data_IF_209470295291
#
_entry.id   IF_209470295291
#
_cell.length_a   1.000
_cell.length_b   1.000
_cell.length_c   1.000
_cell.angle_alpha   90.00
_cell.angle_beta   90.00
_cell.angle_gamma   90.00
#
_symmetry.space_group_name_H-M   'P 1'
#
loop_
_entity.id
_entity.type
_entity.pdbx_description
1 polymer ?
#
# COMPACT_ATOMS: atom_id res chain seq x y z
N UNK A 1 -9.31 -5.66 18.19
CA UNK A 1 -8.24 -4.97 17.92
C UNK A 1 -7.82 -4.47 19.05
N UNK A 2 -6.21 -4.53 19.44
CA UNK A 2 -5.30 -4.20 20.56
C UNK A 2 -5.65 -2.78 21.09
N UNK A 3 -5.56 -1.63 20.11
CA UNK A 3 -6.56 -0.50 20.47
C UNK A 3 -7.99 -0.70 21.12
N UNK A 4 -8.44 -1.57 21.00
CA UNK A 4 -9.80 -1.45 21.90
C UNK A 4 -9.66 -1.97 23.10
N UNK A 5 -8.64 -3.31 22.76
CA UNK A 5 -8.22 -3.38 24.76
C UNK A 5 -7.22 -2.40 25.50
N UNK A 6 -6.42 -1.63 24.93
CA UNK A 6 -5.50 -0.43 25.27
C UNK A 6 -7.13 0.66 25.86
N UNK A 7 -7.70 1.14 24.73
CA UNK A 7 -8.88 2.23 25.27
C UNK A 7 -9.96 1.58 26.57
N UNK A 8 -10.40 0.21 26.35
CA UNK A 8 -11.11 -0.22 27.33
C UNK A 8 -10.39 -0.38 29.09
N UNK A 9 -8.96 -0.77 29.12
CA UNK A 9 -7.86 -0.62 29.84
C UNK A 9 -7.92 0.88 30.47
N UNK A 10 -7.82 1.79 29.60
CA UNK A 10 -7.47 2.92 30.11
C UNK A 10 -8.92 3.92 30.59
N UNK A 11 -10.06 3.53 30.23
CA UNK A 11 -11.07 4.86 30.49
C UNK A 11 -11.94 3.91 31.11
N UNK A 12 -11.67 2.67 31.92
CA UNK A 12 -12.69 1.73 32.63
C UNK A 12 -13.74 1.49 32.26
N UNK A 13 -13.91 0.84 31.24
CA UNK A 13 -15.41 0.45 30.37
C UNK A 13 -15.51 1.18 29.42
N UNK A 14 -16.79 1.34 28.93
CA UNK A 14 -17.53 1.70 27.62
C UNK A 14 -17.93 3.33 28.19
N UNK A 15 -16.79 3.94 28.86
CA UNK A 15 -16.84 5.26 28.57
C UNK A 15 -17.18 5.86 27.49
N UNK A 16 -17.68 7.34 26.98
CA UNK A 16 -17.59 7.96 26.05
C UNK A 16 -16.33 8.55 25.17
N UNK A 17 -15.06 8.20 26.21
CA UNK A 17 -13.56 8.35 25.05
C UNK A 17 -13.70 6.80 24.60
N UNK A 18 -14.00 5.50 24.95
CA UNK A 18 -14.07 4.27 23.86
C UNK A 18 -14.35 4.75 22.61
N UNK A 19 -15.97 4.73 22.75
CA UNK A 19 -16.65 4.93 21.62
C UNK A 19 -15.56 6.71 20.68
N UNK A 20 -15.35 7.73 21.20
CA UNK A 20 -14.49 8.63 20.23
C UNK A 20 -13.74 8.07 19.65
N UNK A 21 -12.63 6.92 20.91
CA UNK A 21 -11.35 6.48 19.95
C UNK A 21 -12.19 5.05 18.83
N UNK A 22 -12.90 4.97 19.06
CA UNK A 22 -13.37 3.24 18.03
C UNK A 22 -13.86 4.39 16.89
N UNK A 23 -14.86 5.26 16.76
CA UNK A 23 -14.69 6.29 15.91
C UNK A 23 -13.96 7.02 14.99
N UNK A 24 -12.95 7.41 15.87
CA UNK A 24 -12.04 8.03 15.30
C UNK A 24 -10.77 7.03 14.14
N UNK A 25 -10.94 6.13 14.78
CA UNK A 25 -9.91 5.01 14.37
C UNK A 25 -10.63 4.34 13.03
N UNK A 26 -12.21 3.93 13.14
CA UNK A 26 -12.79 3.89 11.89
C UNK A 26 -13.42 4.81 10.69
N UNK A 27 -12.76 6.18 11.28
CA UNK A 27 -12.63 7.38 10.22
C UNK A 27 -11.27 7.27 9.17
N UNK A 28 -9.83 7.01 10.51
CA UNK A 28 -8.87 6.98 9.49
C UNK A 28 -9.06 6.24 8.51
N UNK A 29 -9.25 4.65 9.18
CA UNK A 29 -9.12 3.38 7.73
C UNK A 29 -10.12 3.72 6.62
N UNK A 30 -11.53 4.23 7.18
CA UNK A 30 -12.01 5.18 5.70
C UNK A 30 -11.21 5.79 5.19
N UNK A 31 -10.79 6.89 5.55
CA UNK A 31 -9.81 7.48 4.78
C UNK A 31 -8.46 6.99 4.03
N UNK A 32 -8.20 6.53 4.63
CA UNK A 32 -7.12 5.50 4.23
C UNK A 32 -7.66 4.85 2.96
N UNK A 33 -8.37 4.06 3.30
CA UNK A 33 -8.55 3.57 1.93
C UNK A 33 -9.44 3.86 0.98
N UNK A 34 -9.41 5.44 0.63
CA UNK A 34 -10.07 6.87 0.49
C UNK A 34 -8.71 6.97 -0.79
N UNK A 35 -8.17 6.87 -0.15
CA UNK A 35 -6.07 7.01 -0.21
C UNK A 35 -6.20 6.42 -1.70
N UNK A 36 -6.01 5.06 -1.26
CA UNK A 36 -5.98 4.13 -2.20
C UNK A 36 -7.13 3.86 -3.35
N UNK A 37 -8.00 4.24 -3.40
CA UNK A 37 -8.88 4.61 -4.06
C UNK A 37 -8.68 5.53 -5.52
N UNK A 38 -7.76 6.69 -4.64
CA UNK A 38 -7.95 7.45 -5.50
C UNK A 38 -6.23 7.78 -6.07
N UNK A 39 -5.20 6.77 -5.48
CA UNK A 39 -3.91 6.77 -6.25
C UNK A 39 -3.82 5.87 -7.44
N UNK A 40 -5.27 4.50 -7.11
CA UNK A 40 -4.96 3.68 -8.54
C UNK A 40 -5.17 3.99 -9.87
N UNK A 41 -5.99 4.50 -10.22
CA UNK A 41 -6.47 5.53 -11.26
C UNK A 41 -4.90 5.74 -12.15
N UNK A 42 -4.40 6.44 -11.17
CA UNK A 42 -3.19 7.24 -11.55
C UNK A 42 -2.33 6.41 -11.55
N UNK A 43 -1.64 5.14 -11.20
CA UNK A 43 -0.90 4.30 -11.72
C UNK A 43 -1.68 3.79 -12.81
N UNK A 44 -2.37 3.20 -12.71
CA UNK A 44 -3.18 2.46 -14.07
C UNK A 44 -2.76 3.65 -15.30
N UNK A 45 -3.32 4.80 -15.42
CA UNK A 45 -2.89 5.72 -16.29
C UNK A 45 -1.54 5.90 -16.86
N UNK A 46 -0.84 5.65 -15.64
CA UNK A 46 0.91 6.05 -16.23
C UNK A 46 1.35 4.30 -16.66
N UNK A 47 1.02 3.22 -16.43
CA UNK A 47 1.18 2.10 -16.92
C UNK A 47 0.57 1.79 -18.21
N UNK A 48 -0.76 2.42 -18.70
CA UNK A 48 -1.46 2.69 -19.53
C UNK A 48 -0.57 3.46 -20.99
N UNK A 49 -0.84 4.92 -20.90
CA UNK A 49 0.51 5.11 -21.52
C UNK A 49 1.96 4.57 -21.71
N UNK A 50 2.39 4.09 -21.21
CA UNK A 50 3.69 3.18 -21.28
C UNK A 50 3.24 1.60 -22.18
N UNK A 51 1.85 2.19 -22.77
CA UNK A 51 1.25 0.06 -23.52
C UNK A 51 1.29 -0.77 -22.78
N UNK A 52 1.22 -1.12 -21.42
CA UNK A 52 1.19 -2.10 -20.98
C UNK A 52 0.25 -2.37 -20.22
N UNK A 53 -1.73 -1.71 -20.59
CA UNK A 53 -2.82 -1.70 -19.95
C UNK A 53 -3.38 -1.40 -21.36
N UNK A 54 -4.35 -1.73 -21.23
CA UNK A 54 -5.50 -1.25 -22.91
C UNK A 54 -5.52 -0.01 -22.90
N UNK A 55 -5.88 0.67 -23.60
CA UNK A 55 -5.94 1.94 -24.24
C UNK A 55 -7.71 2.47 -23.61
N UNK A 56 -8.49 1.70 -22.58
CA UNK A 56 -9.57 1.86 -22.17
C UNK A 56 -9.37 3.08 -20.77
N UNK A 57 -7.97 2.45 -20.07
CA UNK A 57 -7.56 3.02 -19.11
C UNK A 57 -6.48 4.26 -19.25
N UNK A 58 -6.64 4.82 -20.29
CA UNK A 58 -5.62 6.06 -21.44
C UNK A 58 -6.03 7.10 -21.50
N UNK A 59 -7.87 6.96 -21.74
CA UNK A 59 -8.33 8.29 -21.83
C UNK A 59 -8.67 9.30 -20.36
N UNK A 60 -7.93 10.18 -20.58
CA UNK A 60 -7.63 11.36 -19.67
C UNK A 60 -8.91 12.40 -20.16
N UNK A 61 -10.07 11.59 -20.79
CA UNK A 61 -11.18 13.13 -21.36
C UNK A 61 -12.16 12.77 -20.44
N UNK A 62 -12.71 11.85 -20.26
CA UNK A 62 -14.45 11.99 -19.83
C UNK A 62 -14.71 10.88 -18.81
N UNK A 63 -13.96 11.35 -17.07
CA UNK A 63 -14.65 10.45 -15.92
C UNK A 63 -14.76 8.97 -15.99
N UNK A 64 -14.14 8.35 -17.49
CA UNK A 64 -14.36 6.93 -18.05
C UNK A 64 -13.51 6.08 -17.26
N UNK A 65 -12.21 6.86 -17.59
CA UNK A 65 -10.86 6.23 -17.68
C UNK A 65 -10.72 6.06 -15.51
N UNK A 66 -10.74 6.85 -15.21
CA UNK A 66 -11.15 7.27 -13.25
C UNK A 66 -12.00 6.75 -13.09
N UNK A 67 -13.57 6.51 -13.53
CA UNK A 67 -13.92 5.46 -13.14
C UNK A 67 -14.10 3.77 -13.35
N UNK A 68 -13.25 3.43 -14.48
CA UNK A 68 -12.87 2.03 -14.66
C UNK A 68 -11.96 1.61 -13.93
N UNK A 69 -11.16 2.86 -13.27
CA UNK A 69 -9.74 2.23 -12.48
C UNK A 69 -10.51 1.96 -11.65
N UNK A 70 -11.08 3.06 -10.82
CA UNK A 70 -12.10 2.70 -9.30
C UNK A 70 -13.15 1.27 -9.50
N UNK A 71 -13.61 0.80 -10.31
CA UNK A 71 -14.16 -0.03 -10.91
C UNK A 71 -13.75 -1.50 -10.45
N UNK A 72 -12.44 -1.45 -11.17
CA UNK A 72 -11.49 -2.89 -11.37
C UNK A 72 -11.11 -2.71 -10.14
N UNK A 73 -10.73 -1.83 -9.18
CA UNK A 73 -10.36 -1.94 -7.78
C UNK A 73 -11.41 -2.46 -7.08
N UNK A 74 -12.71 -2.09 -6.66
CA UNK A 74 -13.61 -2.29 -6.23
C UNK A 74 -14.06 -3.70 -6.11
N UNK A 75 -14.28 -4.32 -7.62
CA UNK A 75 -14.09 -5.26 -7.91
C UNK A 75 -13.28 -6.63 -7.03
N UNK A 76 -11.97 -6.09 -7.66
CA UNK A 76 -10.54 -6.76 -6.83
C UNK A 76 -10.57 -6.54 -5.23
N UNK A 77 -11.49 -5.51 -4.86
CA UNK A 77 -11.36 -5.59 -3.25
C UNK A 77 -12.47 -6.44 -2.63
N UNK A 78 -13.78 -6.82 -3.33
CA UNK A 78 -14.96 -7.62 -3.39
C UNK A 78 -14.21 -9.08 -3.37
N UNK A 79 -13.48 -9.51 -4.21
CA UNK A 79 -12.98 -10.55 -4.52
C UNK A 79 -11.89 -11.09 -3.58
N UNK A 80 -11.16 -10.21 -3.11
CA UNK A 80 -10.32 -10.45 -1.95
C UNK A 80 -10.78 -10.66 -0.24
N UNK A 81 -11.90 -9.65 -0.11
CA UNK A 81 -12.90 -10.08 0.87
C UNK A 81 -13.62 -11.34 0.89
N UNK A 82 -13.90 -11.51 -0.55
CA UNK A 82 -14.73 -12.82 -0.03
C UNK A 82 -14.03 -14.32 -0.30
N UNK A 83 -13.03 -13.78 -0.52
CA UNK A 83 -11.70 -15.54 -0.24
C UNK A 83 -11.24 -15.33 1.24
N UNK A 84 -10.91 -14.25 1.82
CA UNK A 84 -10.40 -14.24 3.13
C UNK A 84 -11.24 -13.66 4.67
N UNK A 85 -12.77 -13.68 3.67
CA UNK A 85 -14.04 -13.44 5.13
C UNK A 85 -13.55 -12.41 5.69
N UNK A 86 -12.96 -11.59 4.90
CA UNK A 86 -12.51 -10.05 6.37
C UNK A 86 -11.60 -10.37 7.36
N UNK A 87 -10.42 -11.31 7.26
CA UNK A 87 -9.62 -11.41 8.30
C UNK A 87 -8.59 -11.20 7.97
N UNK A 88 -8.64 -9.83 9.00
CA UNK A 88 -7.44 -8.80 8.88
C UNK A 88 -5.60 -10.11 8.65
N UNK A 89 -5.99 -11.45 9.56
CA UNK A 89 -4.76 -11.86 9.95
C UNK A 89 -4.12 -12.46 8.39
N UNK A 90 -5.28 -12.56 7.78
CA UNK A 90 -5.03 -13.41 6.51
C UNK A 90 -4.39 -12.32 5.49
N UNK A 91 -4.90 -10.90 5.30
CA UNK A 91 -5.01 -9.77 4.37
C UNK A 91 -3.66 -9.03 5.42
N UNK A 92 -2.95 -8.84 6.17
CA UNK A 92 -2.05 -8.19 6.54
C UNK A 92 -0.73 -9.11 5.66
N UNK A 93 -0.20 -10.06 5.80
CA UNK A 93 1.03 -10.95 5.06
C UNK A 93 1.04 -10.52 3.18
N UNK A 94 -0.63 -10.14 3.09
CA UNK A 94 -0.56 -10.46 1.34
C UNK A 94 -0.38 -8.98 1.07
N UNK A 95 -0.51 -7.87 1.56
CA UNK A 95 -0.53 -6.69 1.64
C UNK A 95 0.75 -6.44 1.78
N UNK A 96 1.29 -6.60 2.49
CA UNK A 96 2.87 -6.67 2.93
C UNK A 96 3.41 -6.93 1.80
N UNK A 97 3.58 -8.33 1.35
CA UNK A 97 4.05 -8.81 -0.10
C UNK A 97 4.04 -7.45 -1.01
N UNK A 98 2.52 -7.10 -1.68
CA UNK A 98 2.32 -5.99 -2.18
C UNK A 98 2.95 -5.55 -2.41
N UNK A 99 3.37 -4.48 -1.51
CA UNK A 99 4.09 -3.31 -0.61
C UNK A 99 5.81 -3.24 -1.01
N UNK A 100 6.05 -4.78 -0.65
CA UNK A 100 7.20 -4.70 -0.18
C UNK A 100 8.32 -5.20 -1.26
N UNK A 101 7.26 -5.77 -2.26
CA UNK A 101 8.26 -6.64 -3.81
C UNK A 101 8.47 -5.37 -4.51
N UNK A 102 7.15 -3.78 -4.67
CA UNK A 102 8.08 -2.73 -5.23
C UNK A 102 8.68 -2.02 -4.59
N UNK A 103 8.86 -1.95 -3.59
CA UNK A 103 9.97 -1.33 -2.29
C UNK A 103 11.37 -2.16 -2.86
N UNK A 104 11.80 -2.98 -2.71
CA UNK A 104 12.97 -4.25 -2.94
C UNK A 104 13.12 -3.45 -4.66
N UNK A 105 12.33 -3.85 -5.33
CA UNK A 105 12.51 -3.33 -6.92
C UNK A 105 13.15 -2.07 -7.16
N UNK A 106 12.25 -0.92 -6.81
CA UNK A 106 12.72 0.25 -6.54
C UNK A 106 14.23 0.55 -6.07
N UNK A 107 14.58 -0.23 -4.69
CA UNK A 107 15.81 0.44 -4.07
C UNK A 107 16.95 0.12 -4.62
N UNK A 108 16.56 -1.11 -5.15
CA UNK A 108 17.73 -2.27 -6.50
C UNK A 108 18.02 -1.49 -7.21
N UNK A 109 16.70 -0.61 -8.33
CA UNK A 109 16.79 0.01 -9.89
C UNK A 109 17.16 1.25 -8.98
N UNK A 110 17.00 1.82 -8.20
CA UNK A 110 17.71 2.94 -7.76
C UNK A 110 19.64 3.10 -7.57
N UNK A 111 19.93 1.88 -7.03
CA UNK A 111 21.05 1.17 -6.97
C UNK A 111 21.81 1.09 -8.21
N UNK A 112 21.38 0.67 -8.98
CA UNK A 112 21.68 0.53 -10.45
C UNK A 112 21.52 2.27 -11.26
N UNK A 113 20.47 2.34 -11.25
CA UNK A 113 20.57 3.82 -11.92
C UNK A 113 21.70 4.48 -11.29
N UNK A 114 21.84 4.98 -9.75
CA UNK A 114 23.23 5.75 -8.93
C UNK A 114 23.91 5.23 -10.10
N UNK A 115 24.66 3.91 -9.70
CA UNK A 115 26.08 3.13 -10.46
C UNK A 115 26.08 3.64 -11.99
N UNK A 116 25.20 3.56 -12.75
CA UNK A 116 25.15 4.27 -14.31
C UNK A 116 25.73 5.73 -14.36
N UNK A 117 24.58 6.27 -13.51
CA UNK A 117 24.88 7.92 -13.92
C UNK A 117 26.01 8.47 -13.23
N UNK A 118 26.64 7.81 -11.95
CA UNK A 118 27.35 8.43 -11.06
C UNK A 118 27.71 9.70 -11.20
N UNK A 119 26.78 10.29 -10.78
CA UNK A 119 26.55 11.68 -10.09
C UNK A 119 27.48 11.98 -8.81
N UNK A 120 28.04 13.52 -8.43
CA UNK A 120 28.90 13.65 -7.54
C UNK A 120 27.72 13.07 -6.17
N UNK A 121 29.03 12.57 -5.19
CA UNK A 121 28.06 12.09 -3.72
C UNK A 121 27.21 10.83 -4.02
N UNK A 122 27.42 10.05 -5.67
CA UNK A 122 27.05 8.34 -5.74
C UNK A 122 26.91 7.49 -4.85
N UNK A 123 28.67 7.25 -4.21
CA UNK A 123 28.39 6.10 -3.34
C UNK A 123 27.56 6.09 -1.61
N UNK A 124 27.35 7.61 -1.50
CA UNK A 124 26.33 7.92 0.10
C UNK A 124 25.52 7.52 -0.33
N UNK A 125 24.57 7.73 -1.75
CA UNK A 125 23.02 7.64 -1.96
C UNK A 125 22.77 6.14 -2.49
N UNK A 126 23.97 5.31 -2.97
CA UNK A 126 23.61 4.15 -2.98
C UNK A 126 23.80 3.33 -1.72
N UNK A 127 24.59 3.93 -1.13
CA UNK A 127 24.74 2.75 0.66
C UNK A 127 23.50 3.52 1.25
N UNK A 128 22.37 3.83 1.26
CA UNK A 128 21.26 4.84 1.72
C UNK A 128 20.14 3.72 1.05
N UNK A 129 20.15 3.57 -0.31
CA UNK A 129 19.34 2.97 -0.88
C UNK A 129 19.96 1.14 -0.87
N UNK A 130 21.23 1.03 -0.57
CA UNK A 130 21.34 -0.94 0.22
C UNK A 130 20.66 -0.88 1.31
N UNK A 131 20.79 0.11 2.56
CA UNK A 131 20.12 -0.15 3.33
C UNK A 131 18.93 -0.35 3.29
N UNK A 132 18.11 0.17 2.19
CA UNK A 132 16.92 -0.16 2.34
C UNK A 132 16.17 -1.02 1.71
N UNK A 133 17.21 -1.41 0.57
CA UNK A 133 16.78 -3.06 0.54
C UNK A 133 17.21 -4.22 1.06
N UNK A 134 18.16 -3.86 2.13
CA UNK A 134 18.44 -4.88 3.09
C UNK A 134 16.97 -5.36 3.90
N UNK A 135 16.99 -3.97 4.86
CA UNK A 135 15.77 -4.00 5.42
C UNK A 135 14.42 -4.31 5.12
N UNK A 136 13.79 -4.07 3.54
CA UNK A 136 12.87 -4.89 2.95
C UNK A 136 12.70 -5.98 2.64
N UNK A 137 14.22 -6.38 2.05
CA UNK A 137 14.00 -8.52 1.96
C UNK A 137 13.96 -8.58 3.75
N UNK A 138 14.74 -8.62 3.83
CA UNK A 138 14.56 -8.72 5.91
C UNK A 138 13.00 -9.17 6.17
N UNK A 139 12.32 -7.42 6.35
CA UNK A 139 10.99 -7.71 6.43
C UNK A 139 9.87 -8.69 5.60
N UNK A 140 10.37 -8.96 4.04
CA UNK A 140 9.82 -9.94 3.25
C UNK A 140 9.82 -11.47 4.45
N UNK A 141 11.37 -11.74 4.72
CA UNK A 141 12.03 -13.02 4.84
C UNK A 141 10.96 -13.35 6.58
N UNK A 142 10.74 -12.46 7.44
CA UNK A 142 10.23 -12.18 8.58
C UNK A 142 8.72 -12.67 8.72
N UNK A 143 7.86 -11.71 7.32
CA UNK A 143 6.57 -12.26 6.92
C UNK A 143 6.11 -13.53 6.55
N UNK A 144 7.14 -13.86 5.96
CA UNK A 144 7.00 -15.52 5.04
C UNK A 144 7.81 -16.21 6.39
N UNK A 145 8.03 -16.16 7.80
CA UNK A 145 8.61 -17.54 8.50
C UNK A 145 8.06 -17.18 10.15
N UNK A 146 6.89 -16.16 9.69
CA UNK A 146 5.83 -15.91 10.92
C UNK A 146 4.16 -16.65 10.28
#
# INVERSE_FOLDING_TARGET
TVLSQIAATTFGGHGVGFYVIQLATALILAVAANTGFSAFPMLALNLARDKYLPHLYMDKGDRLGYSNGILSLAFGAIILLLIFHGSTDALIPLYAVGVFVPFTLSQSGMIIHWWRKKPGYWWFKALINFIGAAISVILVITLFAT
#
